data_IF_145997206483
#
_entry.id   IF_145997206483
#
_cell.length_a   1.000
_cell.length_b   1.000
_cell.length_c   1.000
_cell.angle_alpha   90.00
_cell.angle_beta   90.00
_cell.angle_gamma   90.00
#
_symmetry.space_group_name_H-M   'P 1'
#
loop_
_entity.id
_entity.type
_entity.pdbx_description
1 polymer ?
#
# COMPACT_ATOMS: atom_id res chain seq x y z
N UNK A 1 -24.30 4.54 -23.96
CA UNK A 1 -24.46 4.44 -22.91
C UNK A 1 -23.33 4.20 -22.18
N UNK A 2 -23.51 5.31 -20.55
CA UNK A 2 -22.18 5.52 -20.11
C UNK A 2 -22.58 3.96 -19.19
N UNK A 3 -21.20 3.38 -18.73
CA UNK A 3 -21.51 2.27 -18.03
C UNK A 3 -20.53 2.66 -16.78
N UNK A 4 -21.59 2.98 -16.10
CA UNK A 4 -21.48 3.22 -14.52
C UNK A 4 -21.23 1.90 -14.04
N UNK A 5 -19.75 2.16 -14.23
CA UNK A 5 -19.30 0.83 -13.39
C UNK A 5 -19.10 1.44 -12.19
N UNK A 6 -19.75 0.49 -11.07
CA UNK A 6 -19.62 0.21 -9.89
C UNK A 6 -18.55 -0.24 -9.74
N UNK A 7 -17.88 0.93 -9.06
CA UNK A 7 -16.47 1.16 -8.66
C UNK A 7 -16.70 0.10 -7.15
N UNK A 8 -16.18 -0.91 -7.28
CA UNK A 8 -16.58 -2.05 -6.03
C UNK A 8 -15.93 -1.41 -4.78
N UNK A 9 -17.30 -1.24 -3.94
CA UNK A 9 -16.68 -0.49 -2.78
C UNK A 9 -15.73 -1.27 -1.79
N UNK A 10 -14.63 -0.46 -2.07
CA UNK A 10 -13.46 -0.98 -1.34
C UNK A 10 -13.02 0.06 -0.15
N UNK A 11 -12.83 -0.43 0.93
CA UNK A 11 -12.90 0.12 2.46
C UNK A 11 -11.57 0.71 2.75
N UNK A 12 -11.71 1.59 2.99
CA UNK A 12 -9.92 2.44 3.97
C UNK A 12 -10.24 2.09 5.03
N UNK A 13 -9.62 1.30 5.82
CA UNK A 13 -9.43 1.44 7.37
C UNK A 13 -8.65 2.20 7.96
N UNK A 14 -8.99 3.45 8.74
CA UNK A 14 -7.51 4.28 9.24
C UNK A 14 -7.17 4.47 10.96
N UNK A 15 -6.22 4.25 11.30
CA UNK A 15 -6.51 4.56 12.68
C UNK A 15 -4.93 5.93 13.15
N UNK A 16 -5.33 6.17 13.77
CA UNK A 16 -4.44 7.33 14.21
C UNK A 16 -3.54 6.81 15.93
N UNK A 17 -2.56 6.62 16.23
CA UNK A 17 -1.95 6.65 17.64
C UNK A 17 -1.78 8.38 18.55
N UNK A 18 -2.37 8.24 19.21
CA UNK A 18 -1.71 9.57 20.07
C UNK A 18 -0.03 9.48 20.80
N UNK A 19 0.47 10.07 20.68
CA UNK A 19 1.69 10.08 21.53
C UNK A 19 2.87 8.96 20.85
N UNK A 20 2.41 9.01 19.36
CA UNK A 20 3.50 7.93 19.03
C UNK A 20 3.42 8.95 17.25
N UNK A 21 4.18 10.23 17.71
CA UNK A 21 4.67 11.49 16.67
C UNK A 21 3.06 11.80 15.93
N UNK A 22 1.96 11.51 16.32
CA UNK A 22 0.49 11.22 15.77
C UNK A 22 0.49 10.93 14.24
N UNK A 23 1.03 9.89 14.20
CA UNK A 23 0.94 8.26 13.07
C UNK A 23 -0.14 8.22 12.47
N UNK A 24 -0.63 8.30 11.63
CA UNK A 24 -1.65 7.73 11.04
C UNK A 24 -1.95 7.10 9.97
N UNK A 25 -2.08 5.53 10.30
CA UNK A 25 -2.16 4.40 9.63
C UNK A 25 -3.21 3.86 9.20
N UNK A 26 -3.24 4.04 7.72
CA UNK A 26 -4.56 3.27 6.95
C UNK A 26 -3.71 2.09 6.24
N UNK A 27 -5.05 0.72 6.30
CA UNK A 27 -4.76 -0.41 5.31
C UNK A 27 -5.94 -0.20 4.51
N UNK A 28 -5.44 -0.95 3.14
CA UNK A 28 -7.05 -0.57 1.92
C UNK A 28 -6.91 -1.82 1.11
N UNK A 29 -7.31 -2.47 0.80
CA UNK A 29 -7.90 -3.73 -0.18
C UNK A 29 -8.26 -2.93 -2.02
N UNK A 30 -7.60 -3.02 -2.64
CA UNK A 30 -8.10 -2.44 -4.11
C UNK A 30 -8.50 -3.14 -5.16
N UNK A 31 -8.79 -3.03 -6.09
CA UNK A 31 -9.52 -3.55 -7.43
C UNK A 31 -8.64 -4.94 -7.71
N UNK A 32 -8.87 -5.85 -7.75
CA UNK A 32 -8.39 -7.14 -8.49
C UNK A 32 -8.53 -7.58 -10.00
N UNK A 33 -9.16 -6.42 -10.50
CA UNK A 33 -9.53 -7.02 -12.40
C UNK A 33 -8.76 -5.61 -12.63
N UNK A 34 -9.29 -4.33 -12.43
CA UNK A 34 -8.56 -3.40 -13.05
C UNK A 34 -7.96 -2.53 -13.13
N UNK A 35 -6.71 -1.91 -13.28
CA UNK A 35 -5.24 -0.90 -13.27
C UNK A 35 -6.22 0.27 -12.55
N UNK A 36 -7.61 0.74 -13.60
CA UNK A 36 -7.70 2.06 -13.92
C UNK A 36 -8.78 1.95 -13.02
N UNK A 37 -9.09 1.15 -12.59
CA UNK A 37 -10.26 1.06 -11.11
C UNK A 37 -9.53 1.23 -9.94
N UNK A 38 -8.58 1.05 -9.59
CA UNK A 38 -7.56 0.68 -8.59
C UNK A 38 -6.63 2.44 -8.33
N UNK A 39 -6.60 2.26 -9.24
CA UNK A 39 -6.29 4.20 -9.52
C UNK A 39 -6.75 5.07 -9.63
N UNK A 40 -8.60 4.89 -9.87
CA UNK A 40 -9.57 5.87 -9.33
C UNK A 40 -9.88 5.78 -7.79
N UNK A 41 -9.67 4.56 -7.22
CA UNK A 41 -9.91 4.32 -5.87
C UNK A 41 -8.73 5.01 -5.29
N UNK A 42 -7.64 5.05 -5.13
CA UNK A 42 -6.45 5.88 -5.09
C UNK A 42 -6.51 7.35 -4.94
N UNK A 43 -7.13 7.76 -6.04
CA UNK A 43 -7.63 9.42 -6.21
C UNK A 43 -8.50 9.49 -5.99
N UNK A 44 -9.41 8.73 -5.07
CA UNK A 44 -10.56 9.11 -4.59
C UNK A 44 -10.40 9.26 -2.87
N UNK A 45 -9.49 8.48 -1.84
CA UNK A 45 -9.18 8.74 -0.46
C UNK A 45 -7.49 9.47 -0.68
N UNK A 46 -6.93 9.61 -1.65
CA UNK A 46 -5.67 11.14 -1.79
C UNK A 46 -4.97 10.81 -0.42
N UNK A 47 -4.17 9.03 -0.36
CA UNK A 47 -3.76 9.25 1.03
C UNK A 47 -2.87 10.71 1.62
N UNK A 48 -1.69 11.24 0.75
CA UNK A 48 -1.18 12.01 0.66
C UNK A 48 -2.22 13.75 1.44
N UNK A 49 -3.13 13.98 0.70
CA UNK A 49 -4.49 14.81 0.77
C UNK A 49 -4.81 14.45 2.21
N UNK A 50 -4.89 13.35 2.93
CA UNK A 50 -5.89 12.90 3.59
C UNK A 50 -5.35 12.41 5.05
N UNK A 51 -3.45 13.51 4.93
CA UNK A 51 -2.25 13.26 5.80
C UNK A 51 -2.09 11.25 6.37
N UNK A 52 -2.45 10.31 5.42
CA UNK A 52 -1.91 8.93 5.76
C UNK A 52 -0.43 9.18 5.73
N UNK A 53 -0.04 8.59 6.78
CA UNK A 53 1.53 8.46 7.18
C UNK A 53 2.16 7.55 6.24
N UNK A 54 1.57 5.85 7.14
CA UNK A 54 1.29 4.82 5.86
C UNK A 54 0.55 4.37 6.03
N UNK A 55 0.65 3.94 4.72
CA UNK A 55 -0.79 3.10 3.98
C UNK A 55 -0.31 2.16 3.52
N UNK A 56 -0.84 0.70 4.28
CA UNK A 56 -0.81 -0.66 3.41
C UNK A 56 -1.89 -1.49 2.94
N UNK A 57 -1.57 -2.81 2.84
CA UNK A 57 -2.18 -3.36 2.43
C UNK A 57 -2.32 -4.67 0.79
N UNK A 58 -3.49 -4.65 0.79
CA UNK A 58 -3.25 -5.36 -0.99
C UNK A 58 -3.95 -4.79 -2.17
N UNK A 59 -3.10 -3.85 -2.64
CA UNK A 59 -3.09 -3.49 -4.11
C UNK A 59 -3.30 -3.79 -5.11
N UNK A 60 -3.31 -5.65 -5.09
CA UNK A 60 -4.00 -5.93 -6.35
C UNK A 60 -3.21 -6.08 -7.44
N UNK A 61 -1.71 -5.50 -7.76
CA UNK A 61 -1.05 -5.54 -8.67
C UNK A 61 -1.20 -6.77 -9.48
N UNK A 62 -1.48 -6.61 -10.70
CA UNK A 62 -1.85 -7.59 -11.71
C UNK A 62 -0.93 -8.09 -12.67
N UNK A 63 0.53 -6.98 -12.83
CA UNK A 63 1.93 -7.01 -13.21
C UNK A 63 2.65 -6.32 -12.51
N UNK A 64 4.28 -6.39 -12.66
CA UNK A 64 5.55 -6.06 -11.85
C UNK A 64 5.37 -4.93 -12.50
N UNK A 65 4.64 -3.95 -13.65
CA UNK A 65 5.03 -2.45 -14.15
C UNK A 65 3.62 -1.65 -13.35
N UNK A 66 2.54 -2.30 -12.67
CA UNK A 66 1.62 -1.66 -12.05
C UNK A 66 2.21 -0.74 -11.38
N UNK A 67 1.22 0.19 -11.29
CA UNK A 67 2.26 1.60 -10.35
C UNK A 67 3.55 1.96 -10.41
N UNK A 68 3.93 1.66 -12.20
CA UNK A 68 5.27 2.64 -12.30
C UNK A 68 5.36 3.86 -12.64
N UNK A 69 4.63 4.22 -12.74
CA UNK A 69 4.24 6.17 -12.67
C UNK A 69 5.02 6.73 -12.03
N UNK A 70 5.22 7.38 -12.58
CA UNK A 70 6.57 8.90 -11.31
C UNK A 70 5.18 9.28 -10.11
N UNK A 71 4.20 9.68 -10.09
CA UNK A 71 3.35 9.68 -9.17
C UNK A 71 3.65 8.41 -7.90
N UNK A 72 3.58 7.23 -8.09
CA UNK A 72 3.51 5.75 -7.46
C UNK A 72 5.47 5.62 -6.74
N UNK A 73 6.24 5.82 -7.93
CA UNK A 73 7.65 5.05 -8.22
C UNK A 73 8.03 6.34 -6.53
N UNK A 74 7.73 7.58 -6.32
CA UNK A 74 8.44 8.43 -5.32
C UNK A 74 7.57 8.33 -4.09
N UNK A 75 6.71 7.28 -3.78
CA UNK A 75 5.73 7.09 -2.95
C UNK A 75 6.06 5.79 -2.09
N UNK A 76 5.88 4.69 -2.77
CA UNK A 76 6.13 3.12 -2.88
C UNK A 76 7.80 3.26 -1.68
N UNK A 77 7.88 2.87 -0.75
CA UNK A 77 8.87 2.79 0.47
C UNK A 77 9.94 1.66 0.01
N UNK A 78 9.60 1.13 -0.76
CA UNK A 78 10.12 -0.54 -1.54
C UNK A 78 9.61 -1.02 -2.80
N UNK A 79 10.70 -0.58 -3.69
CA UNK A 79 10.48 -0.82 -5.14
C UNK A 79 10.39 -2.74 -5.60
N UNK A 80 11.16 -3.55 -4.47
CA UNK A 80 11.67 -4.21 -4.38
C UNK A 80 11.06 -5.83 -3.93
N UNK A 81 9.95 -5.32 -3.12
CA UNK A 81 9.33 -6.34 -2.38
C UNK A 81 8.13 -7.21 -3.76
N UNK A 82 8.67 -8.68 -3.82
CA UNK A 82 7.73 -9.63 -4.72
C UNK A 82 6.91 -10.45 -3.39
N UNK A 83 5.65 -10.14 -3.44
CA UNK A 83 4.86 -10.68 -2.29
C UNK A 83 3.84 -11.93 -2.54
N UNK A 84 3.75 -12.18 -4.13
CA UNK A 84 3.50 -13.75 -4.60
C UNK A 84 4.01 -14.44 -5.45
N UNK A 85 3.77 -15.97 -5.13
CA UNK A 85 4.27 -16.79 -5.51
C UNK A 85 5.10 -16.70 -7.05
N UNK A 86 4.50 -16.12 -7.42
CA UNK A 86 4.14 -15.97 -9.33
C UNK A 86 4.73 -14.84 -9.94
N UNK A 87 5.60 -13.64 -9.11
CA UNK A 87 6.23 -12.72 -9.16
C UNK A 87 5.57 -11.16 -9.55
N UNK A 88 4.35 -11.32 -9.05
CA UNK A 88 3.77 -10.22 -8.84
C UNK A 88 4.00 -9.41 -7.51
N UNK A 89 4.05 -8.57 -7.29
CA UNK A 89 3.98 -7.47 -5.98
C UNK A 89 2.34 -7.08 -5.65
N UNK A 90 1.77 -7.62 -4.60
CA UNK A 90 0.26 -7.16 -4.59
C UNK A 90 0.06 -6.52 -3.25
N UNK A 91 1.37 -6.82 -2.37
CA UNK A 91 0.91 -6.08 -0.93
C UNK A 91 1.93 -4.99 -1.03
N UNK A 92 1.50 -3.78 -0.77
CA UNK A 92 2.50 -2.86 -0.38
C UNK A 92 2.08 -1.56 0.51
N UNK A 93 3.73 -1.03 0.62
CA UNK A 93 3.59 -0.18 2.01
C UNK A 93 4.11 1.37 1.44
N UNK A 94 3.15 1.82 1.56
CA UNK A 94 3.76 3.20 1.50
C UNK A 94 3.93 3.95 2.64
N UNK A 95 5.16 4.98 2.75
CA UNK A 95 5.40 5.83 3.89
C UNK A 95 5.57 7.27 2.93
N UNK A 96 4.58 7.88 3.61
CA UNK A 96 4.68 9.79 4.26
C UNK A 96 6.20 10.16 3.96
N UNK A 97 6.74 11.19 3.37
CA UNK A 97 8.42 11.50 3.74
C UNK A 97 8.39 12.09 4.96
N UNK A 98 7.52 12.87 5.80
CA UNK A 98 7.26 13.31 6.67
C UNK A 98 8.05 11.90 8.40
N UNK A 99 7.60 10.69 8.05
CA UNK A 99 7.83 9.54 8.72
C UNK A 99 9.09 9.69 8.84
N UNK A 100 10.07 9.76 7.77
CA UNK A 100 11.84 9.47 7.43
C UNK A 100 11.92 10.58 7.93
N UNK A 101 11.63 11.23 9.30
CA UNK A 101 11.90 12.52 9.54
C UNK A 101 12.58 12.50 10.71
N UNK A 102 12.09 11.06 11.16
CA UNK A 102 11.94 11.09 12.81
C UNK A 102 12.25 9.44 13.28
N UNK A 103 11.37 8.60 11.96
CA UNK A 103 11.78 7.38 11.63
C UNK A 103 12.54 6.83 10.53
N UNK A 104 13.42 5.65 10.73
CA UNK A 104 14.06 4.96 9.97
C UNK A 104 13.30 3.77 9.49
N UNK A 105 13.08 3.12 8.45
CA UNK A 105 12.53 1.85 7.46
C UNK A 105 13.76 1.30 7.77
N UNK A 106 14.19 0.27 8.87
CA UNK A 106 15.27 -0.73 8.57
C UNK A 106 14.91 -1.69 8.64
N UNK A 107 13.88 -2.34 8.32
CA UNK A 107 13.75 -3.67 7.66
C UNK A 107 11.95 -3.76 6.44
N UNK A 108 12.14 -4.05 5.46
CA UNK A 108 11.25 -4.44 4.98
C UNK A 108 11.29 -6.22 4.10
N UNK A 109 10.21 -7.04 4.53
CA UNK A 109 11.08 -8.42 4.55
C UNK A 109 9.38 -8.78 4.38
N UNK A 110 9.92 -10.41 3.62
CA UNK A 110 8.61 -11.42 3.13
C UNK A 110 8.54 -12.22 4.64
N UNK A 111 7.14 -12.71 5.18
CA UNK A 111 6.65 -13.71 5.80
C UNK A 111 6.57 -14.60 5.19
N UNK A 112 7.16 -15.74 4.48
CA UNK A 112 6.76 -16.89 4.23
C UNK A 112 5.32 -17.70 4.83
N UNK A 113 4.19 -17.58 4.04
CA UNK A 113 3.42 -17.98 4.62
C UNK A 113 2.68 -19.43 3.78
N UNK A 114 3.52 -20.11 3.21
CA UNK A 114 3.15 -20.81 2.13
C UNK A 114 2.32 -22.15 2.83
N UNK A 115 1.13 -22.29 2.15
CA UNK A 115 0.34 -23.63 2.53
C UNK A 115 -1.04 -23.02 3.53
N UNK A 116 -0.74 -21.54 4.28
CA UNK A 116 -1.51 -21.07 5.12
C UNK A 116 -2.53 -20.04 4.21
N UNK A 117 -2.22 -19.63 2.82
CA UNK A 117 -2.51 -18.43 1.88
C UNK A 117 -1.89 -18.61 0.80
N UNK A 118 -2.20 -17.66 -0.43
CA UNK A 118 -1.94 -17.45 -1.92
C UNK A 118 -1.27 -16.67 -1.77
N UNK A 119 -0.61 -15.59 -0.68
CA UNK A 119 0.34 -14.35 -0.65
C UNK A 119 1.15 -14.27 0.50
N UNK A 120 2.01 -13.96 0.28
CA UNK A 120 3.25 -14.15 1.60
C UNK A 120 2.94 -12.18 2.43
N UNK A 121 3.03 -12.90 3.77
CA UNK A 121 3.09 -11.62 4.44
C UNK A 121 4.05 -10.99 4.14
N UNK A 122 3.71 -9.57 4.84
CA UNK A 122 4.75 -8.42 4.37
C UNK A 122 5.33 -7.93 5.80
N UNK A 123 6.76 -7.91 6.17
CA UNK A 123 6.75 -7.05 7.29
C UNK A 123 7.43 -5.59 7.21
N UNK A 124 7.55 -4.64 7.67
CA UNK A 124 8.29 -3.43 8.04
C UNK A 124 8.26 -2.94 9.37
N UNK A 125 9.55 -3.49 9.37
CA UNK A 125 10.31 -1.89 11.07
C UNK A 125 10.76 -1.20 11.03
N UNK A 126 10.35 -0.03 11.62
CA UNK A 126 11.04 1.11 11.47
C UNK A 126 11.02 1.35 13.21
N UNK A 127 12.41 2.39 13.13
CA UNK A 127 13.05 2.52 14.28
C UNK A 127 12.89 3.75 14.76
N UNK A 128 12.83 4.33 15.78
CA UNK A 128 12.89 5.39 15.81
C UNK A 128 14.40 6.16 15.84
N UNK A 129 14.63 7.39 15.37
CA UNK A 129 16.37 7.96 14.82
C UNK A 129 16.46 8.45 16.47
#
# INVERSE_FOLDING_TARGET
SEKSYWVGTRGLLQCCLDGFDNLTFAVTHLDHIEEDVRLEQIQYFKPYEQNIDILMGDMNSLTRNDYSDDYYRNIVADEQIVTRVYGTRVDYIFVHPRVNERWNLTECSIIDTKGVNDHNGVLTEFKLK
#
